data_IF_396425322694
#
_entry.id   IF_396425322694
#
_cell.length_a   1.000
_cell.length_b   1.000
_cell.length_c   1.000
_cell.angle_alpha   90.00
_cell.angle_beta   90.00
_cell.angle_gamma   90.00
#
_symmetry.space_group_name_H-M   'P 1'
#
loop_
_entity.id
_entity.type
_entity.pdbx_description
1 polymer ?
#
# COMPACT_ATOMS: atom_id res chain seq x y z
N UNK A 1 -33.44 35.45 1.36
CA UNK A 1 -33.97 34.18 0.39
C UNK A 1 -33.69 32.70 1.05
N UNK A 2 -34.65 32.17 1.56
CA UNK A 2 -33.88 31.15 2.54
C UNK A 2 -33.49 29.96 2.11
N UNK A 3 -32.36 29.40 2.86
CA UNK A 3 -31.53 27.97 2.71
C UNK A 3 -32.70 26.84 2.35
N UNK A 4 -33.64 26.80 2.99
CA UNK A 4 -34.82 25.76 2.48
C UNK A 4 -34.96 25.96 0.95
N UNK A 5 -35.37 27.03 0.65
CA UNK A 5 -36.05 27.21 -1.11
C UNK A 5 -34.96 26.75 -1.51
N UNK A 6 -33.94 27.24 -1.66
CA UNK A 6 -32.74 26.78 -2.77
C UNK A 6 -32.77 25.35 -2.64
N UNK A 7 -32.99 24.73 -1.42
CA UNK A 7 -32.94 22.92 -1.45
C UNK A 7 -34.14 22.57 -2.06
N UNK A 8 -35.10 23.30 -1.41
CA UNK A 8 -36.23 22.67 -2.64
C UNK A 8 -36.70 22.97 -4.21
N UNK A 9 -35.94 23.99 -4.44
CA UNK A 9 -35.65 24.49 -6.37
C UNK A 9 -34.65 23.47 -6.97
N UNK A 10 -33.42 22.63 -6.26
CA UNK A 10 -32.31 22.01 -6.13
C UNK A 10 -33.07 20.69 -6.90
N UNK A 11 -34.02 20.15 -5.23
CA UNK A 11 -34.89 19.09 -5.42
C UNK A 11 -35.71 18.53 -6.95
N UNK A 12 -36.38 20.23 -7.19
CA UNK A 12 -37.08 20.19 -8.56
C UNK A 12 -36.50 19.73 -9.87
N UNK A 13 -35.10 19.90 -9.79
CA UNK A 13 -34.07 20.20 -10.54
C UNK A 13 -33.80 18.67 -10.92
N UNK A 14 -33.79 17.70 -9.86
CA UNK A 14 -33.15 16.55 -9.81
C UNK A 14 -34.98 15.46 -10.28
N UNK A 15 -35.60 15.95 -9.40
CA UNK A 15 -36.84 15.35 -10.28
C UNK A 15 -37.08 15.11 -12.35
N UNK A 16 -36.38 16.62 -12.53
CA UNK A 16 -36.95 16.85 -14.04
C UNK A 16 -35.91 15.87 -14.41
N UNK A 17 -34.28 15.69 -14.10
CA UNK A 17 -33.41 14.79 -14.86
C UNK A 17 -33.67 13.43 -14.89
N UNK A 18 -34.88 13.33 -13.82
CA UNK A 18 -35.05 11.09 -13.64
C UNK A 18 -36.33 11.43 -14.53
N UNK A 19 -37.37 12.43 -14.94
CA UNK A 19 -38.30 12.65 -15.65
C UNK A 19 -39.19 11.88 -14.57
N UNK A 20 -39.36 12.88 -13.34
CA UNK A 20 -40.12 12.68 -12.41
C UNK A 20 -41.01 13.52 -12.01
N UNK A 21 -41.23 14.49 -12.95
CA UNK A 21 -42.18 15.62 -12.70
C UNK A 21 -43.60 15.64 -12.39
N UNK A 22 -44.09 14.66 -12.52
CA UNK A 22 -45.32 14.72 -11.59
C UNK A 22 -45.05 14.44 -10.11
N UNK A 23 -43.99 14.22 -9.66
CA UNK A 23 -43.79 14.38 -8.33
C UNK A 23 -43.57 15.72 -7.91
N UNK A 24 -43.10 16.65 -8.62
CA UNK A 24 -42.85 17.95 -7.81
C UNK A 24 -43.45 18.37 -7.36
N UNK A 25 -44.66 18.39 -7.40
CA UNK A 25 -45.76 19.30 -6.16
C UNK A 25 -45.88 18.77 -4.96
N UNK A 26 -45.59 17.53 -5.16
CA UNK A 26 -45.80 16.36 -3.50
C UNK A 26 -44.70 16.61 -3.07
N UNK A 27 -43.58 16.71 -3.64
CA UNK A 27 -42.45 16.70 -3.04
C UNK A 27 -42.23 18.15 -2.54
N UNK A 28 -42.56 19.21 -2.94
CA UNK A 28 -43.05 20.45 -2.70
C UNK A 28 -43.45 20.86 -1.34
N UNK A 29 -44.80 20.49 -1.83
CA UNK A 29 -45.86 20.42 -0.36
C UNK A 29 -45.64 19.48 1.45
N UNK A 30 -44.68 18.55 0.70
CA UNK A 30 -43.98 17.62 2.06
C UNK A 30 -42.52 18.22 2.59
N UNK A 31 -42.12 19.21 1.52
CA UNK A 31 -40.88 20.07 2.12
C UNK A 31 -39.56 19.26 2.08
N UNK A 32 -39.72 18.18 0.94
CA UNK A 32 -38.47 17.27 0.78
C UNK A 32 -37.40 17.47 0.11
N UNK A 33 -36.13 17.85 0.90
CA UNK A 33 -35.17 17.86 -0.19
C UNK A 33 -34.53 17.10 -0.05
N UNK A 34 -33.73 17.32 -0.71
CA UNK A 34 -32.32 15.91 -1.26
C UNK A 34 -32.10 15.14 -0.25
N UNK A 35 -31.31 15.83 0.95
CA UNK A 35 -30.65 15.27 2.22
C UNK A 35 -31.92 14.74 2.94
N UNK A 36 -33.51 14.66 2.72
CA UNK A 36 -34.24 13.71 3.56
C UNK A 36 -34.06 12.78 2.61
N UNK A 37 -34.49 12.51 1.46
CA UNK A 37 -34.66 11.68 0.79
C UNK A 37 -33.64 10.31 1.09
N UNK A 38 -32.77 10.48 1.37
CA UNK A 38 -31.72 9.64 1.63
C UNK A 38 -32.03 8.88 3.28
N UNK A 39 -32.61 9.59 3.98
CA UNK A 39 -33.73 9.03 5.14
C UNK A 39 -34.57 8.98 5.64
N UNK A 40 -35.59 8.78 4.25
CA UNK A 40 -36.64 8.11 4.02
C UNK A 40 -36.56 6.31 3.54
N UNK A 41 -37.53 5.39 4.10
CA UNK A 41 -37.88 4.18 3.83
C UNK A 41 -38.75 4.20 2.56
N UNK A 42 -38.49 2.59 2.18
CA UNK A 42 -38.64 2.20 0.80
C UNK A 42 -40.31 2.27 0.92
N UNK A 43 -41.55 2.85 1.93
CA UNK A 43 -42.72 2.64 2.00
C UNK A 43 -42.62 4.00 2.09
N UNK A 44 -42.60 4.92 2.69
CA UNK A 44 -42.28 6.06 2.12
C UNK A 44 -42.60 7.08 0.99
N UNK A 45 -41.12 6.72 0.35
CA UNK A 45 -40.83 6.74 -0.98
C UNK A 45 -41.81 6.29 -1.85
N UNK A 46 -42.52 5.11 -1.69
CA UNK A 46 -43.80 4.49 -2.65
C UNK A 46 -45.01 5.67 -2.31
N UNK A 47 -45.07 5.67 -1.13
CA UNK A 47 -46.42 6.63 -0.76
C UNK A 47 -46.16 7.77 -1.03
N UNK A 48 -45.28 8.61 -1.59
CA UNK A 48 -44.60 9.56 -2.19
C UNK A 48 -45.10 9.53 -3.74
N UNK A 49 -45.22 8.41 -4.41
CA UNK A 49 -45.19 8.30 -5.43
C UNK A 49 -44.81 7.34 -6.44
N UNK A 50 -43.75 6.82 -5.76
CA UNK A 50 -42.29 6.18 -6.49
C UNK A 50 -42.96 4.78 -6.85
N UNK A 51 -43.07 3.91 -7.70
CA UNK A 51 -43.48 2.77 -7.65
C UNK A 51 -42.54 1.68 -8.08
N UNK A 52 -41.58 2.15 -8.96
CA UNK A 52 -39.96 1.46 -9.39
C UNK A 52 -39.32 1.50 -8.23
N UNK A 53 -38.66 0.17 -7.91
CA UNK A 53 -37.64 0.44 -7.32
C UNK A 53 -36.20 0.83 -8.24
N UNK A 54 -36.41 1.17 -9.22
CA UNK A 54 -35.41 1.58 -10.08
C UNK A 54 -35.34 3.09 -10.11
N UNK A 55 -36.38 3.29 -10.06
CA UNK A 55 -36.82 5.04 -10.22
C UNK A 55 -36.39 5.20 -8.42
N UNK A 56 -36.49 4.37 -7.67
CA UNK A 56 -36.41 4.84 -6.00
C UNK A 56 -34.70 4.84 -6.18
N UNK A 57 -33.93 4.24 -5.91
CA UNK A 57 -32.52 3.88 -6.07
C UNK A 57 -31.95 4.96 -6.95
N UNK A 58 -32.61 5.21 -8.67
CA UNK A 58 -32.09 6.39 -9.34
C UNK A 58 -32.09 7.80 -9.04
N UNK A 59 -33.23 8.09 -7.97
CA UNK A 59 -33.88 9.08 -6.75
C UNK A 59 -32.68 9.46 -6.36
N UNK A 60 -31.79 8.49 -5.46
CA UNK A 60 -31.36 7.86 -4.40
C UNK A 60 -30.01 8.50 -4.85
N UNK A 61 -29.16 8.17 -5.71
CA UNK A 61 -28.42 8.31 -6.40
C UNK A 61 -28.37 9.71 -6.86
N UNK A 62 -29.05 10.36 -7.60
CA UNK A 62 -29.25 11.68 -7.62
C UNK A 62 -28.99 12.20 -6.48
N UNK A 63 -29.91 12.46 -5.49
CA UNK A 63 -29.67 13.27 -4.21
C UNK A 63 -28.43 12.95 -3.43
N UNK A 64 -27.89 11.89 -3.74
CA UNK A 64 -26.20 12.24 -3.04
C UNK A 64 -25.62 12.65 -3.79
N UNK A 65 -25.52 13.09 -5.29
CA UNK A 65 -24.97 13.25 -5.72
C UNK A 65 -25.16 15.04 -5.84
N UNK A 66 -26.45 15.31 -5.33
CA UNK A 66 -26.92 16.76 -5.39
C UNK A 66 -26.44 17.52 -3.84
N UNK A 67 -25.90 16.90 -3.17
CA UNK A 67 -26.15 17.14 -1.55
C UNK A 67 -24.02 18.29 -1.69
N UNK A 68 -24.11 19.22 -1.50
CA UNK A 68 -22.98 20.19 -1.56
C UNK A 68 -22.10 19.70 -0.14
N UNK A 69 -20.63 19.29 -0.19
CA UNK A 69 -20.25 18.22 0.17
C UNK A 69 -20.00 17.04 -0.64
N UNK A 70 -19.99 16.76 -1.68
CA UNK A 70 -19.26 15.53 -2.50
C UNK A 70 -17.68 15.48 -1.43
N UNK A 71 -17.74 14.75 -0.30
CA UNK A 71 -16.67 14.39 0.57
C UNK A 71 -15.02 14.76 -0.50
N UNK A 72 -14.53 15.24 -0.43
CA UNK A 72 -13.19 15.60 -1.44
C UNK A 72 -12.79 14.04 -1.27
N UNK A 73 -13.14 13.56 -2.54
CA UNK A 73 -12.44 12.01 -3.08
C UNK A 73 -11.20 12.38 -2.58
N UNK A 74 -11.02 11.93 -1.20
CA UNK A 74 -9.74 11.12 -0.96
C UNK A 74 -9.47 10.14 -1.92
N UNK A 75 -8.72 10.22 -2.80
CA UNK A 75 -8.44 9.15 -3.40
C UNK A 75 -8.51 7.61 -2.99
N UNK A 76 -9.65 7.16 -2.94
CA UNK A 76 -10.15 5.69 -2.95
C UNK A 76 -9.12 5.45 -3.03
N UNK A 77 -7.82 5.20 -2.67
CA UNK A 77 -6.79 3.40 -2.89
C UNK A 77 -7.73 2.55 -2.90
N UNK A 78 -8.07 2.23 -4.32
CA UNK A 78 -9.05 0.89 -3.87
C UNK A 78 -8.74 -0.46 -3.64
N UNK A 79 -8.59 -0.41 -2.04
CA UNK A 79 -7.60 -1.72 -1.60
C UNK A 79 -8.23 -1.58 0.18
N UNK A 80 -7.53 -2.66 0.65
CA UNK A 80 -8.11 -2.79 2.73
C UNK A 80 -7.06 -1.73 2.69
N UNK A 81 -7.01 -1.43 4.25
CA UNK A 81 -6.72 0.21 4.52
C UNK A 81 -4.67 -1.08 4.27
N UNK A 82 -4.17 0.18 4.01
CA UNK A 82 -2.86 -0.42 3.74
C UNK A 82 -1.84 0.54 4.58
N UNK A 83 -1.34 -0.33 5.93
CA UNK A 83 -1.13 -0.28 6.83
C UNK A 83 0.46 0.63 6.62
N UNK A 84 0.79 1.75 6.70
CA UNK A 84 1.51 2.60 5.74
C UNK A 84 2.54 2.69 6.93
N UNK A 85 4.20 1.92 6.19
CA UNK A 85 5.45 2.10 7.42
C UNK A 85 6.35 3.09 6.76
N UNK A 86 6.53 4.36 7.57
CA UNK A 86 7.54 5.54 7.43
C UNK A 86 8.66 4.75 7.13
N UNK A 87 9.61 5.44 6.29
CA UNK A 87 10.58 5.14 5.76
C UNK A 87 11.68 5.31 6.95
N UNK A 88 11.67 6.50 7.64
CA UNK A 88 12.17 6.51 8.97
C UNK A 88 12.29 6.02 9.89
N UNK A 89 11.01 4.98 10.36
CA UNK A 89 11.27 4.52 11.28
C UNK A 89 11.78 2.71 10.96
N UNK A 90 11.59 2.76 9.94
CA UNK A 90 12.29 1.40 9.12
C UNK A 90 14.09 1.85 9.13
N UNK A 91 14.14 2.75 8.84
CA UNK A 91 15.89 3.45 8.86
C UNK A 91 16.16 2.86 10.20
N UNK A 92 15.29 3.32 11.48
CA UNK A 92 15.81 3.74 12.60
C UNK A 92 15.86 2.06 13.30
N UNK A 93 15.33 1.24 12.86
CA UNK A 93 15.45 -0.43 13.35
C UNK A 93 16.41 -0.84 12.81
N UNK A 94 16.77 -0.57 11.66
CA UNK A 94 18.02 -1.14 10.48
C UNK A 94 19.09 -0.54 11.46
N UNK A 95 19.29 0.77 11.90
CA UNK A 95 20.43 1.39 12.35
C UNK A 95 20.86 0.62 13.67
N UNK A 96 19.74 -0.12 14.30
CA UNK A 96 19.71 -0.36 15.35
C UNK A 96 19.30 -2.15 15.44
N UNK A 97 20.46 -2.37 13.85
CA UNK A 97 20.63 -4.05 13.80
C UNK A 97 19.54 -5.17 13.96
N UNK A 98 18.27 -4.68 14.52
CA UNK A 98 17.32 -5.50 14.70
C UNK A 98 17.17 -6.42 13.03
N UNK A 99 17.08 -7.40 13.46
CA UNK A 99 16.02 -8.58 12.72
C UNK A 99 15.26 -8.32 11.83
N UNK A 100 14.72 -8.49 10.49
CA UNK A 100 13.54 -8.45 9.98
C UNK A 100 12.25 -8.80 10.71
N UNK A 101 12.33 -10.35 10.74
CA UNK A 101 11.59 -11.09 12.05
C UNK A 101 11.20 -10.30 13.06
N UNK A 102 12.18 -9.48 13.90
CA UNK A 102 11.72 -9.25 15.20
C UNK A 102 11.23 -7.52 14.90
N UNK A 103 11.26 -6.80 13.68
CA UNK A 103 10.69 -5.62 13.00
C UNK A 103 9.36 -6.04 13.26
N UNK A 104 8.96 -7.26 11.63
CA UNK A 104 7.90 -7.97 11.74
C UNK A 104 7.04 -7.83 13.01
N UNK A 105 7.63 -8.99 13.97
CA UNK A 105 6.81 -8.88 15.22
C UNK A 105 6.44 -7.57 15.86
N UNK A 106 7.51 -6.59 15.78
CA UNK A 106 7.32 -5.51 16.88
C UNK A 106 6.02 -4.22 16.28
N UNK A 107 5.81 -4.05 14.54
CA UNK A 107 5.10 -3.77 13.81
C UNK A 107 3.80 -4.40 13.74
N UNK A 108 3.76 -5.60 14.17
CA UNK A 108 2.53 -6.77 14.20
C UNK A 108 2.24 -6.93 12.25
N UNK A 109 3.14 -7.12 11.50
CA UNK A 109 3.08 -7.65 10.41
C UNK A 109 3.54 -8.20 10.00
N UNK A 110 3.11 -9.06 8.40
CA UNK A 110 3.90 -10.09 8.19
C UNK A 110 5.42 -9.43 7.46
N UNK A 111 6.92 -10.30 7.46
CA UNK A 111 7.97 -10.05 7.02
C UNK A 111 7.64 -9.91 5.60
N UNK A 112 6.80 -10.63 4.93
CA UNK A 112 6.35 -9.88 3.12
C UNK A 112 6.02 -8.73 3.00
N UNK A 113 5.68 -7.94 4.30
CA UNK A 113 5.39 -6.62 4.37
C UNK A 113 6.52 -5.33 4.32
N UNK A 114 7.51 -6.15 5.07
CA UNK A 114 8.52 -5.76 5.61
C UNK A 114 9.53 -5.36 4.47
N UNK A 115 10.42 -6.71 3.93
CA UNK A 115 10.28 -6.65 2.18
C UNK A 115 9.96 -5.83 1.06
N UNK A 116 8.81 -6.10 1.12
CA UNK A 116 8.16 -4.61 0.08
C UNK A 116 8.49 -3.40 0.35
N UNK A 117 8.10 -2.83 1.79
CA UNK A 117 8.67 -1.90 2.34
C UNK A 117 9.97 -1.29 1.80
N UNK A 118 10.84 -2.07 2.35
CA UNK A 118 12.29 -2.17 2.21
C UNK A 118 12.82 -2.03 0.50
N UNK A 119 12.45 -2.72 -0.37
CA UNK A 119 11.86 -2.78 -1.39
C UNK A 119 11.48 -1.31 -2.76
N UNK A 120 10.50 -1.10 -1.84
CA UNK A 120 10.33 0.61 -2.67
C UNK A 120 11.33 1.78 -1.68
N UNK A 121 11.91 1.83 -0.63
CA UNK A 121 12.55 2.82 -0.16
C UNK A 121 14.31 2.30 -0.53
N UNK A 122 14.05 1.86 -1.40
CA UNK A 122 15.41 0.88 -1.54
C UNK A 122 16.89 0.84 -0.57
N UNK A 123 16.47 0.05 0.97
CA UNK A 123 16.83 -0.05 1.78
C UNK A 123 17.64 -1.88 1.84
N UNK A 124 18.36 -1.73 2.00
CA UNK A 124 18.88 -3.33 2.66
C UNK A 124 19.41 -3.02 3.71
N UNK A 125 19.72 -4.26 3.96
CA UNK A 125 20.12 -4.75 5.16
C UNK A 125 21.39 -5.46 5.40
N UNK A 126 22.27 -5.14 3.72
CA UNK A 126 23.51 -5.75 3.17
C UNK A 126 23.69 -3.90 2.87
N UNK A 127 24.59 -3.21 3.59
CA UNK A 127 25.01 -2.08 3.67
C UNK A 127 26.44 -2.59 3.31
N UNK A 128 26.85 -3.04 1.91
CA UNK A 128 28.39 -3.43 1.41
C UNK A 128 28.81 -2.04 1.74
N UNK A 129 30.25 -2.08 2.84
CA UNK A 129 31.46 -1.50 2.82
C UNK A 129 31.62 -1.26 1.62
N UNK A 130 32.02 -0.36 0.42
CA UNK A 130 32.68 -0.06 -0.45
C UNK A 130 33.98 0.02 0.06
N UNK A 131 34.86 -1.34 0.57
CA UNK A 131 36.01 -1.27 0.83
C UNK A 131 37.07 -1.44 -0.64
N UNK A 132 37.95 -1.08 -0.71
CA UNK A 132 38.79 -0.80 -2.46
C UNK A 132 39.72 -2.11 -2.08
N UNK A 133 39.71 -3.24 -2.91
CA UNK A 133 40.68 -4.32 -3.23
C UNK A 133 41.59 -4.04 -2.36
N UNK A 134 42.29 -2.76 -2.39
CA UNK A 134 43.81 -2.40 -1.82
C UNK A 134 43.48 -2.68 -0.44
N UNK A 135 42.82 -1.77 -0.10
CA UNK A 135 42.70 -1.64 1.52
C UNK A 135 42.20 -2.57 2.01
N UNK A 136 41.26 -3.62 0.97
CA UNK A 136 41.18 -5.42 1.68
C UNK A 136 42.64 -5.75 1.72
N UNK A 137 43.50 -5.73 0.93
CA UNK A 137 44.85 -6.43 0.75
C UNK A 137 45.85 -5.83 1.94
N UNK A 138 45.95 -4.45 2.09
CA UNK A 138 46.23 -3.82 2.84
C UNK A 138 46.17 -4.48 4.42
N UNK A 139 44.77 -4.65 4.95
CA UNK A 139 44.57 -5.20 5.61
C UNK A 139 44.89 -6.62 6.13
N UNK A 140 44.82 -7.25 5.07
CA UNK A 140 45.45 -9.04 5.29
C UNK A 140 46.70 -8.96 5.14
N UNK A 141 47.69 -8.01 4.48
CA UNK A 141 48.92 -7.92 4.46
C UNK A 141 49.47 -7.25 6.23
N UNK A 142 48.69 -7.35 6.89
CA UNK A 142 49.19 -6.16 8.49
C UNK A 142 48.94 -7.45 8.92
N UNK A 143 47.75 -8.09 8.86
CA UNK A 143 47.12 -9.14 10.16
C UNK A 143 47.82 -10.32 9.39
N UNK A 144 48.50 -10.68 8.28
CA UNK A 144 49.44 -11.87 8.29
C UNK A 144 50.98 -11.24 8.63
N UNK A 145 51.42 -10.36 8.44
CA UNK A 145 52.40 -9.90 9.85
C UNK A 145 52.92 -9.91 11.20
N UNK A 146 51.47 -10.19 11.34
CA UNK A 146 51.21 -9.58 12.87
C UNK A 146 50.96 -11.27 13.37
N UNK A 147 50.60 -12.19 12.22
CA UNK A 147 50.11 -13.31 12.80
C UNK A 147 50.84 -14.60 11.48
N UNK A 148 52.09 -14.64 11.50
CA UNK A 148 52.03 -15.59 10.43
C UNK A 148 52.13 -16.96 10.05
N UNK A 149 51.31 -17.45 10.97
CA UNK A 149 51.01 -18.75 11.13
C UNK A 149 49.28 -18.85 11.23
N UNK A 150 48.49 -17.97 10.86
CA UNK A 150 47.59 -17.57 11.26
C UNK A 150 46.75 -18.38 9.36
N UNK A 151 45.95 -19.21 10.03
CA UNK A 151 44.70 -19.90 9.01
C UNK A 151 43.67 -19.35 8.46
N UNK A 152 43.15 -19.13 7.47
CA UNK A 152 42.01 -18.51 6.77
C UNK A 152 41.12 -18.19 7.30
N UNK A 153 40.38 -19.53 8.59
CA UNK A 153 39.67 -18.83 9.54
C UNK A 153 39.32 -17.92 10.41
N UNK A 154 40.90 -17.89 11.05
CA UNK A 154 41.18 -17.03 12.05
C UNK A 154 41.74 -15.96 11.23
N UNK A 155 41.85 -15.95 10.37
CA UNK A 155 42.52 -14.27 9.80
C UNK A 155 40.50 -13.67 9.53
N UNK A 156 39.95 -14.56 8.92
CA UNK A 156 38.53 -14.11 8.32
C UNK A 156 37.85 -13.70 9.60
N UNK A 157 38.23 -14.20 11.05
CA UNK A 157 37.54 -13.57 12.18
C UNK A 157 38.05 -12.32 12.34
N UNK A 158 39.53 -12.30 12.56
CA UNK A 158 40.02 -10.63 12.66
C UNK A 158 39.82 -9.98 11.86
N UNK A 159 39.64 -9.80 10.36
CA UNK A 159 38.92 -9.51 9.82
C UNK A 159 37.61 -8.87 9.77
N UNK A 160 36.76 -9.39 10.51
CA UNK A 160 35.23 -9.61 11.41
C UNK A 160 35.56 -8.31 12.53
N UNK A 161 36.81 -8.45 13.20
CA UNK A 161 37.12 -8.00 14.25
C UNK A 161 37.18 -7.01 14.06
N UNK A 162 37.92 -6.16 13.34
CA UNK A 162 38.21 -5.28 12.53
C UNK A 162 37.24 -4.35 11.88
N UNK A 163 36.23 -4.73 11.62
CA UNK A 163 34.88 -3.84 11.11
C UNK A 163 34.59 -4.45 9.87
N UNK A 164 35.62 -5.10 9.18
CA UNK A 164 35.25 -5.62 7.52
C UNK A 164 33.79 -6.28 7.18
N UNK A 165 33.09 -6.31 8.11
CA UNK A 165 31.86 -7.43 8.10
C UNK A 165 31.57 -7.86 6.61
N UNK A 166 31.48 -6.81 5.78
CA UNK A 166 30.92 -7.16 3.84
C UNK A 166 31.66 -7.26 3.43
N UNK A 167 33.15 -7.54 3.20
CA UNK A 167 33.78 -7.37 2.52
C UNK A 167 33.85 -9.29 1.81
N UNK A 168 33.51 -9.87 2.83
CA UNK A 168 34.33 -11.50 2.44
C UNK A 168 33.51 -11.71 2.07
N UNK A 169 32.97 -11.39 0.72
CA UNK A 169 32.11 -12.28 -0.41
C UNK A 169 32.99 -11.80 -1.43
N UNK A 170 34.17 -12.50 -1.50
CA UNK A 170 34.71 -12.66 -2.90
C UNK A 170 34.20 -12.87 -4.07
N UNK A 171 33.41 -11.88 -4.99
CA UNK A 171 32.76 -11.94 -6.01
C UNK A 171 33.34 -13.04 -6.88
N UNK A 172 32.94 -14.38 -7.32
CA UNK A 172 33.84 -15.40 -8.60
C UNK A 172 33.82 -14.22 -9.81
N UNK A 173 34.74 -14.02 -9.93
CA UNK A 173 35.62 -13.77 -11.08
C UNK A 173 36.33 -14.64 -11.78
N UNK A 174 34.88 -15.43 -12.52
CA UNK A 174 35.01 -16.22 -13.78
C UNK A 174 35.84 -17.74 -13.66
N UNK A 175 34.72 -18.75 -13.85
CA UNK A 175 34.65 -19.93 -14.31
C UNK A 175 33.82 -20.87 -14.38
N UNK A 176 32.93 -20.72 -15.21
CA UNK A 176 31.95 -22.06 -15.30
C UNK A 176 30.45 -22.19 -15.11
N UNK A 177 29.34 -21.63 -15.31
CA UNK A 177 28.03 -21.45 -14.60
C UNK A 177 27.89 -22.98 -14.64
N UNK A 178 27.63 -22.95 -13.17
CA UNK A 178 27.37 -24.45 -12.49
C UNK A 178 25.66 -24.33 -12.81
N UNK A 179 24.88 -24.95 -13.00
CA UNK A 179 23.13 -24.67 -12.88
C UNK A 179 23.14 -25.08 -11.81
N UNK A 180 22.66 -24.93 -10.76
CA UNK A 180 21.88 -25.63 -9.44
C UNK A 180 20.60 -26.17 -9.90
N UNK A 181 20.05 -27.17 -10.08
CA UNK A 181 18.37 -27.05 -10.39
C UNK A 181 17.99 -27.72 -9.42
N UNK A 182 16.46 -27.15 -9.69
CA UNK A 182 15.34 -27.58 -8.98
C UNK A 182 14.67 -26.28 -7.53
N UNK A 183 13.59 -25.37 -7.86
CA UNK A 183 12.01 -26.20 -8.58
C UNK A 183 11.80 -25.23 -9.14
N UNK A 184 11.43 -25.30 -10.33
CA UNK A 184 10.53 -24.73 -11.24
C UNK A 184 9.12 -25.47 -10.31
N UNK A 185 7.88 -24.89 -10.34
CA UNK A 185 6.58 -24.92 -10.06
C UNK A 185 6.06 -24.99 -11.46
N UNK A 186 5.65 -26.18 -11.74
CA UNK A 186 5.34 -26.41 -13.52
C UNK A 186 3.80 -25.78 -13.36
N UNK A 187 3.44 -24.82 -14.30
CA UNK A 187 2.06 -24.59 -14.63
C UNK A 187 1.47 -25.03 -15.91
N UNK A 188 0.35 -25.97 -15.53
CA UNK A 188 -0.28 -26.88 -16.91
C UNK A 188 -0.12 -26.19 -17.95
N UNK A 189 -0.43 -26.59 -18.79
CA UNK A 189 -0.50 -25.97 -19.96
C UNK A 189 -1.97 -25.36 -20.46
N UNK A 190 -2.52 -24.43 -20.91
CA UNK A 190 -3.69 -24.08 -22.01
C UNK A 190 -4.23 -24.52 -22.68
N UNK A 191 -4.98 -25.75 -22.33
CA UNK A 191 -5.85 -26.18 -23.48
C UNK A 191 -6.49 -25.03 -24.27
N UNK A 192 -5.55 -24.92 -26.02
CA UNK A 192 -6.34 -23.79 -26.68
C UNK A 192 -7.33 -24.98 -27.65
N UNK A 193 -8.86 -24.85 -28.00
CA UNK A 193 -9.73 -25.28 -28.29
C UNK A 193 -10.58 -23.81 -28.49
#
# INVERSE_FOLDING_TARGET
MDEMDHKLSSMSSVLRKLNLDNLISRFKEEKISPDIVCKLSLLELKELGLQSHSDIMALRIACVTFGAEQPSKIARACGPPTFDIPKSVLECYLEEDFTISEIASMMSVSESTIYRRMRLYGQSKLEFCDISDEELDHYVEETTKEFPRCGELLLKQLLYGKGSKNAIKRQPTQSRWIRCPGKKKEMPPKKSV
#
